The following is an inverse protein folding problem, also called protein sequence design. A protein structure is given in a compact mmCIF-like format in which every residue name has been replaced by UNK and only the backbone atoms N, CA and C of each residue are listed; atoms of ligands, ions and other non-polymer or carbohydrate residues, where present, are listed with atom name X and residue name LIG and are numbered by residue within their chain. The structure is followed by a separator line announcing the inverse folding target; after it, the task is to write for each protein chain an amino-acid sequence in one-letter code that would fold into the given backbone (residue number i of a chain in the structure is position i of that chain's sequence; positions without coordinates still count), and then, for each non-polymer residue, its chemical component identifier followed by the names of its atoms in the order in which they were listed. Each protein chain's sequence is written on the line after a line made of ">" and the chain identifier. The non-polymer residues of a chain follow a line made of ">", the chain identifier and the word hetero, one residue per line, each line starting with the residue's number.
data_IF_428327119073
#
_entry.id   IF_428327119073
#
_cell.length_a   1.000
_cell.length_b   1.000
_cell.length_c   1.000
_cell.angle_alpha   90.00
_cell.angle_beta   90.00
_cell.angle_gamma   90.00
#
_symmetry.space_group_name_H-M   'P 1'
#
loop_
_entity.id
_entity.type
_entity.pdbx_description
1 polymer ?
#
# COMPACT_ATOMS: atom_id res chain seq x y z
N UNK A 1 7.38 -5.62 14.82
CA UNK A 1 6.91 -4.29 14.26
C UNK A 1 5.78 -5.18 13.11
N UNK A 2 4.21 -4.41 12.80
CA UNK A 2 3.88 -4.60 12.31
C UNK A 2 4.03 -4.73 10.11
N UNK A 3 3.32 -5.81 9.77
CA UNK A 3 3.59 -6.15 8.44
C UNK A 3 2.68 -5.11 7.59
N UNK A 4 3.21 -4.64 6.31
CA UNK A 4 2.40 -3.74 5.66
C UNK A 4 2.75 -4.52 4.37
N UNK A 5 1.73 -5.15 3.34
CA UNK A 5 1.95 -5.44 2.45
C UNK A 5 1.36 -4.55 0.90
N UNK A 6 2.13 -4.54 0.05
CA UNK A 6 2.03 -3.22 -0.94
C UNK A 6 2.22 -3.97 -1.93
N UNK A 7 1.22 -3.32 -3.07
CA UNK A 7 1.37 -3.31 -4.40
C UNK A 7 1.94 -2.97 -5.13
N UNK A 8 1.89 -2.77 -6.73
CA UNK A 8 2.62 -1.79 -7.27
C UNK A 8 1.66 -0.22 -7.39
N UNK A 9 0.72 0.10 -7.45
CA UNK A 9 -0.15 0.81 -7.44
C UNK A 9 -0.11 1.83 -6.17
N UNK A 10 -0.34 1.22 -5.03
CA UNK A 10 0.06 1.96 -3.71
C UNK A 10 1.24 2.31 -4.01
N UNK A 11 2.45 1.26 -3.71
CA UNK A 11 4.06 1.84 -3.81
C UNK A 11 4.15 2.87 -5.06
N UNK A 12 3.79 2.95 -6.01
CA UNK A 12 4.01 3.89 -6.72
C UNK A 12 3.84 4.88 -5.98
N UNK A 13 2.13 5.28 -5.72
CA UNK A 13 1.40 6.10 -5.03
C UNK A 13 2.23 6.51 -3.67
N UNK A 14 2.11 5.92 -2.92
CA UNK A 14 3.39 6.22 -1.56
C UNK A 14 4.65 7.11 -1.97
N UNK A 15 5.15 6.40 -2.72
CA UNK A 15 6.49 7.29 -3.49
C UNK A 15 6.23 8.71 -3.68
N UNK A 16 5.22 8.86 -4.54
CA UNK A 16 5.34 10.49 -5.21
C UNK A 16 4.41 10.93 -4.28
N UNK A 17 3.86 10.97 -3.07
CA UNK A 17 3.86 11.62 -1.69
C UNK A 17 4.61 11.66 -0.58
N UNK A 18 5.40 10.60 -0.86
CA UNK A 18 6.89 10.95 0.11
C UNK A 18 6.18 9.87 1.54
N UNK A 19 5.49 8.97 1.41
CA UNK A 19 5.23 8.26 2.43
C UNK A 19 5.99 7.12 2.58
N UNK A 20 6.49 6.64 1.51
CA UNK A 20 7.58 5.48 2.04
C UNK A 20 8.81 5.63 3.07
N UNK A 21 9.21 6.69 3.39
CA UNK A 21 10.25 7.07 4.53
C UNK A 21 9.78 6.99 5.99
N UNK A 22 8.55 7.35 5.76
CA UNK A 22 7.63 7.12 6.96
C UNK A 22 7.02 5.86 7.56
N UNK A 23 6.51 4.91 6.51
CA UNK A 23 6.07 4.24 6.50
C UNK A 23 6.96 2.64 7.13
N UNK A 24 8.35 2.76 6.60
CA UNK A 24 9.71 1.86 6.83
C UNK A 24 9.77 1.87 8.22
N UNK A 25 9.65 2.73 8.66
CA UNK A 25 10.20 2.97 10.17
C UNK A 25 8.83 2.54 11.03
N UNK A 26 7.72 2.27 10.96
CA UNK A 26 6.66 1.65 11.58
C UNK A 26 6.09 0.36 11.16
N UNK A 27 6.42 0.25 9.79
CA UNK A 27 6.00 -1.12 9.26
C UNK A 27 7.38 -1.84 8.63
N UNK A 28 7.24 -3.07 8.68
CA UNK A 28 7.96 -4.42 7.78
C UNK A 28 7.51 -3.60 6.53
N UNK A 29 7.85 -3.27 5.41
CA UNK A 29 7.28 -3.36 4.13
C UNK A 29 7.69 -4.35 3.49
N UNK A 30 6.55 -5.15 3.45
CA UNK A 30 6.16 -6.45 2.10
C UNK A 30 5.90 -6.35 1.05
N UNK A 31 6.62 -7.40 -0.40
CA UNK A 31 5.69 -7.10 -1.41
C UNK A 31 5.91 -8.60 -2.15
N UNK A 32 5.27 -8.89 -3.05
CA UNK A 32 5.31 -10.15 -3.64
C UNK A 32 6.51 -10.38 -4.63
N UNK A 33 7.09 -11.10 -5.44
CA UNK A 33 7.72 -11.54 -6.27
C UNK A 33 7.46 -10.89 -8.17
N UNK A 34 5.90 -11.61 -7.99
CA UNK A 34 5.39 -10.57 -9.18
C UNK A 34 5.33 -9.23 -9.55
N UNK A 35 4.82 -8.41 -8.13
CA UNK A 35 5.15 -7.27 -8.44
C UNK A 35 6.76 -6.37 -8.18
N UNK A 36 7.64 -7.06 -7.91
CA UNK A 36 9.02 -6.64 -8.06
C UNK A 36 9.42 -7.06 -9.87
N UNK A 37 8.84 -7.79 -10.41
CA UNK A 37 9.10 -7.68 -11.58
C UNK A 37 8.04 -7.04 -12.54
N UNK A 38 7.28 -6.44 -11.77
CA UNK A 38 6.24 -5.36 -12.83
C UNK A 38 7.18 -3.80 -12.49
N UNK A 39 7.66 -3.93 -11.12
CA UNK A 39 8.65 -2.21 -10.77
C UNK A 39 9.97 -2.56 -11.95
N UNK A 40 10.35 -3.56 -11.88
CA UNK A 40 12.07 -3.70 -12.86
C UNK A 40 11.43 -3.44 -14.35
N UNK A 41 10.16 -4.22 -14.66
CA UNK A 41 9.67 -3.83 -16.22
C UNK A 41 9.46 -2.39 -16.22
N UNK A 42 8.77 -1.86 -15.01
CA UNK A 42 8.72 -0.14 -15.04
C UNK A 42 10.25 0.74 -14.85
N UNK A 43 11.02 0.36 -14.35
CA UNK A 43 12.66 0.56 -14.55
C UNK A 43 13.05 0.63 -16.04
N UNK A 44 12.94 -0.29 -16.39
CA UNK A 44 13.48 -0.86 -17.89
C UNK A 44 12.63 0.10 -19.11
N UNK A 45 11.63 0.43 -18.89
CA UNK A 45 11.21 1.37 -19.56
C UNK A 45 11.20 2.90 -19.21
N UNK A 46 11.74 2.89 -17.85
CA UNK A 46 12.37 4.21 -18.00
C UNK A 46 11.53 5.11 -17.19
N UNK A 47 10.54 4.79 -16.41
CA UNK A 47 9.50 5.65 -14.90
C UNK A 47 10.53 5.37 -13.77
N UNK A 48 10.01 6.66 -13.94
CA UNK A 48 11.23 7.19 -12.24
C UNK A 48 10.92 7.05 -11.44
N UNK A 49 9.12 6.63 -10.49
CA UNK A 49 9.01 6.00 -9.50
C UNK A 49 8.85 4.82 -9.39
N UNK A 50 9.15 4.20 -10.51
CA UNK A 50 9.49 2.73 -10.62
C UNK A 50 11.53 2.82 -9.98
N UNK A 51 12.08 3.15 -10.58
CA UNK A 51 13.28 3.77 -10.33
C UNK A 51 13.36 4.42 -8.55
N UNK A 52 12.35 5.00 -8.35
CA UNK A 52 12.62 5.63 -7.27
C UNK A 52 11.86 4.16 -6.24
N UNK A 53 10.93 3.49 -6.03
CA UNK A 53 10.39 2.16 -5.17
C UNK A 53 11.93 1.07 -5.80
N UNK A 54 13.08 0.99 -6.74
CA UNK A 54 13.84 0.06 -6.92
C UNK A 54 14.95 0.18 -5.73
N UNK A 55 14.76 1.31 -5.49
CA UNK A 55 15.91 1.54 -4.56
C UNK A 55 15.92 1.18 -3.36
N UNK A 56 14.49 1.48 -2.62
CA UNK A 56 13.95 0.39 -1.17
C UNK A 56 14.09 -0.81 -1.53
N UNK A 57 13.65 -1.29 -2.20
CA UNK A 57 14.03 -2.62 -2.66
C UNK A 57 15.84 -3.13 -2.79
N UNK A 58 16.45 -2.22 -3.37
CA UNK A 58 17.68 -3.02 -3.11
C UNK A 58 18.72 -2.51 -1.84
N UNK A 59 18.13 -1.81 -1.11
CA UNK A 59 18.47 -1.45 0.10
C UNK A 59 17.67 -2.11 1.49
N UNK A 60 16.67 -3.28 0.79
CA UNK A 60 16.00 -4.12 1.88
C UNK A 60 15.63 -3.75 2.85
N UNK A 61 14.91 -2.31 2.68
CA UNK A 61 14.06 -1.43 2.92
C UNK A 61 12.10 -2.19 3.00
N UNK A 62 12.07 -2.37 1.70
CA UNK A 62 10.81 -3.52 0.76
C UNK A 62 10.95 -4.64 0.88
N UNK A 63 10.67 -5.77 1.19
CA UNK A 63 11.15 -7.10 1.70
C UNK A 63 10.46 -7.62 0.33
N UNK A 64 10.82 -8.35 -0.50
CA UNK A 64 10.44 -9.45 -1.36
C UNK A 64 9.82 -11.16 -0.39
N UNK A 65 9.21 -11.38 -0.92
CA UNK A 65 8.60 -12.66 0.05
C UNK A 65 7.98 -13.28 -1.68
N UNK A 66 8.00 -14.58 -1.76
CA UNK A 66 7.02 -15.22 -2.32
C UNK A 66 5.85 -15.97 -1.49
N UNK A 67 5.16 -15.56 -2.25
CA UNK A 67 3.56 -15.73 -2.04
C UNK A 67 3.08 -17.32 -2.55
N UNK A 68 2.80 -18.12 -1.50
CA UNK A 68 2.02 -19.44 -2.12
C UNK A 68 0.74 -18.86 -2.72
N UNK A 69 0.10 -20.61 -3.06
CA UNK A 69 -1.12 -20.50 -3.56
C UNK A 69 -1.72 -19.03 -4.45
N UNK A 70 -0.30 -18.09 -4.95
CA UNK A 70 -1.43 -17.22 -5.75
C UNK A 70 -1.96 -17.71 -6.92
N UNK A 71 -1.40 -18.84 -7.37
CA UNK A 71 -2.35 -19.41 -8.51
C UNK A 71 -3.65 -19.93 -8.32
N UNK A 72 -3.67 -20.36 -7.13
CA UNK A 72 -5.43 -20.65 -6.62
C UNK A 72 -6.27 -19.60 -6.83
N UNK A 73 -6.05 -18.59 -6.39
CA UNK A 73 -6.43 -17.16 -5.58
C UNK A 73 -6.71 -16.94 -6.97
N UNK A 74 -5.63 -16.50 -8.36
CA UNK A 74 -6.07 -16.07 -9.70
C UNK A 74 -7.36 -17.12 -9.98
N UNK A 75 -7.22 -18.07 -9.80
CA UNK A 75 -8.01 -18.95 -10.34
C UNK A 75 -9.59 -18.91 -9.21
N UNK A 76 -9.52 -18.84 -8.56
CA UNK A 76 -11.18 -18.79 -8.06
C UNK A 76 -11.86 -17.57 -7.56
N UNK A 77 -10.98 -15.98 -7.86
CA UNK A 77 -11.60 -15.46 -7.73
C UNK A 77 -11.22 -14.31 -9.06
N UNK A 78 -10.76 -15.25 -10.23
CA UNK A 78 -10.47 -15.02 -12.11
C UNK A 78 -9.83 -13.37 -12.06
N UNK A 79 -9.01 -13.32 -10.99
CA UNK A 79 -8.07 -11.75 -11.19
C UNK A 79 -6.41 -12.23 -11.23
N UNK A 80 -5.84 -11.30 -12.02
CA UNK A 80 -4.08 -11.39 -12.62
C UNK A 80 -3.47 -11.74 -10.82
N UNK A 81 -2.58 -12.56 -11.46
CA UNK A 81 -1.56 -13.33 -10.73
C UNK A 81 -1.13 -12.09 -9.96
N UNK A 82 -0.72 -11.14 -10.39
CA UNK A 82 0.02 -9.83 -9.06
C UNK A 82 -1.07 -9.58 -8.58
N UNK A 83 -2.35 -9.53 -8.49
CA UNK A 83 -3.28 -8.93 -7.45
C UNK A 83 -3.44 -10.37 -6.29
N UNK A 84 -3.15 -11.54 -6.86
CA UNK A 84 -3.44 -12.44 -6.22
C UNK A 84 -2.21 -12.95 -5.11
N UNK A 85 -1.12 -12.65 -6.02
CA UNK A 85 0.11 -12.74 -4.93
C UNK A 85 0.33 -11.84 -3.72
N UNK A 86 -0.44 -10.70 -3.55
CA UNK A 86 -0.75 -9.92 -2.69
C UNK A 86 -1.70 -10.18 -1.54
N UNK A 87 -2.90 -10.60 -2.01
CA UNK A 87 -3.40 -11.44 -1.14
C UNK A 87 -2.87 -12.46 -0.46
N UNK A 88 -2.43 -13.58 -1.36
CA UNK A 88 -1.91 -14.42 -0.76
C UNK A 88 -1.05 -14.07 0.83
N UNK A 89 0.22 -13.57 0.24
CA UNK A 89 0.76 -12.84 1.01
C UNK A 89 0.77 -12.39 2.06
N UNK A 90 -0.57 -11.15 1.89
CA UNK A 90 -1.24 -10.85 3.66
C UNK A 90 -1.80 -12.01 4.09
N UNK A 91 -2.50 -13.24 3.63
CA UNK A 91 -2.79 -14.02 4.87
C UNK A 91 -2.06 -14.77 5.23
N UNK A 92 -0.69 -15.19 4.54
CA UNK A 92 0.18 -15.94 4.92
C UNK A 92 0.56 -15.13 5.56
N UNK A 93 1.35 -14.03 5.67
CA UNK A 93 2.00 -13.03 6.60
C UNK A 93 1.30 -12.31 7.59
N UNK A 94 -0.23 -12.98 7.67
CA UNK A 94 -0.99 -12.40 8.77
C UNK A 94 -0.47 -10.58 8.85
N UNK A 95 -0.82 -10.10 7.59
CA UNK A 95 -0.03 -8.72 7.17
C UNK A 95 -1.60 -7.61 6.95
N UNK A 96 -1.22 -6.52 6.96
CA UNK A 96 -2.03 -5.80 6.41
C UNK A 96 -1.73 -5.13 5.25
N UNK A 97 -3.29 -5.74 4.21
CA UNK A 97 -2.80 -5.39 2.83
C UNK A 97 -2.99 -3.70 2.59
N UNK A 98 -2.37 -2.77 2.27
CA UNK A 98 -2.33 -1.72 1.51
C UNK A 98 -3.03 -1.33 -0.04
N UNK A 99 -4.70 -1.25 -0.23
CA UNK A 99 -4.99 -1.16 -1.14
C UNK A 99 -5.81 -0.23 -1.53
N UNK A 100 -6.67 0.45 -2.70
CA UNK A 100 -7.47 1.09 -3.23
C UNK A 100 -8.35 0.66 -3.91
N UNK A 101 -8.25 -0.68 -4.45
CA UNK A 101 -8.64 -1.29 -5.06
C UNK A 101 -9.87 -2.11 -5.12
N UNK A 102 -11.43 -1.93 -4.77
CA UNK A 102 -12.68 -2.71 -4.91
C UNK A 102 -12.53 -4.30 -5.19
N UNK A 103 -12.38 -4.47 -5.91
CA UNK A 103 -11.88 -6.07 -5.72
C UNK A 103 -11.14 -6.73 -5.32
N UNK A 104 -10.04 -6.28 -4.96
CA UNK A 104 -9.06 -6.45 -3.82
C UNK A 104 -9.59 -6.17 -2.77
N UNK A 105 -10.49 -5.49 -2.36
CA UNK A 105 -11.11 -5.33 -0.73
C UNK A 105 -12.26 -6.53 -0.77
N UNK A 106 -13.19 -6.69 -1.78
CA UNK A 106 -13.77 -7.60 -1.40
C UNK A 106 -13.61 -8.90 -1.53
N UNK A 107 -12.64 -9.40 -2.08
CA UNK A 107 -12.02 -10.58 -1.94
C UNK A 107 -11.44 -11.08 -0.38
N UNK A 108 -10.55 -9.88 0.21
CA UNK A 108 -10.10 -9.33 1.36
C UNK A 108 -11.06 -9.96 2.23
N UNK A 109 -12.08 -9.33 2.23
CA UNK A 109 -13.79 -8.92 2.79
C UNK A 109 -13.79 -11.07 3.10
N UNK A 110 -14.22 -11.34 1.87
CA UNK A 110 -14.03 -13.24 2.16
C UNK A 110 -13.11 -14.11 2.41
N UNK A 111 -12.16 -13.56 2.65
CA UNK A 111 -11.30 -14.14 3.04
C UNK A 111 -10.58 -13.88 4.60
N UNK A 112 -11.28 -12.65 4.81
CA UNK A 112 -11.28 -12.29 6.24
C UNK A 112 -9.63 -11.67 6.69
N UNK A 113 -9.31 -11.20 5.64
CA UNK A 113 -7.61 -10.70 5.69
C UNK A 113 -7.50 -9.26 5.85
N UNK A 114 -7.26 -8.49 6.44
CA UNK A 114 -6.62 -7.01 7.38
C UNK A 114 -6.29 -6.43 5.92
N UNK A 115 -7.24 -5.31 5.56
CA UNK A 115 -6.86 -4.16 4.74
C UNK A 115 -6.33 -2.48 4.98
N UNK A 116 -5.78 -1.77 4.54
CA UNK A 116 -6.19 -0.84 5.10
C UNK A 116 -5.76 0.07 3.50
N UNK A 117 -5.91 1.32 3.65
CA UNK A 117 -5.38 2.67 2.04
C UNK A 117 -5.03 3.63 2.63
N UNK A 118 -4.76 4.29 1.71
CA UNK A 118 -3.33 5.41 1.83
C UNK A 118 -4.16 6.63 2.86
N UNK A 119 -5.41 7.08 3.07
CA UNK A 119 -5.76 7.88 3.87
C UNK A 119 -5.57 7.47 5.08
N UNK A 120 -6.02 6.51 5.33
CA UNK A 120 -5.84 5.23 6.92
C UNK A 120 -4.51 5.22 7.52
N UNK A 121 -3.57 4.91 6.50
CA UNK A 121 -2.01 5.07 6.86
C UNK A 121 -1.99 6.87 7.17
N UNK A 122 -2.45 7.37 6.23
CA UNK A 122 -1.96 9.16 6.78
C UNK A 122 -2.27 9.16 8.16
N UNK A 123 -3.50 9.35 8.26
CA UNK A 123 -3.92 9.10 10.30
C UNK A 123 -3.44 8.47 10.61
N UNK A 124 -2.89 7.37 10.53
CA UNK A 124 -2.19 6.21 11.42
C UNK A 124 -0.73 7.26 11.71
N UNK A 125 0.08 7.77 10.52
CA UNK A 125 1.11 8.22 10.66
C UNK A 125 1.27 9.42 11.72
N UNK A 126 0.43 10.51 11.13
CA UNK A 126 0.05 11.43 11.78
C UNK A 126 -0.03 11.16 13.60
N UNK A 127 -1.57 10.30 13.94
CA UNK A 127 -1.47 9.95 15.13
C UNK A 127 -0.36 9.11 15.75
N UNK A 128 0.53 8.88 15.43
CA UNK A 128 2.14 8.49 15.76
C UNK A 128 2.80 9.21 15.57
N UNK A 129 3.08 10.87 15.42
CA UNK A 129 3.37 11.97 15.46
C UNK A 129 4.69 11.73 14.12
N UNK A 130 4.62 11.35 12.97
CA UNK A 130 5.61 10.96 11.85
C UNK A 130 5.18 11.88 11.08
N UNK A 131 3.88 12.83 10.92
CA UNK A 131 3.65 13.76 10.41
C UNK A 131 2.84 14.92 11.18
N UNK A 132 2.79 16.05 10.66
CA UNK A 132 2.26 17.37 11.36
C UNK A 132 0.72 17.59 10.78
N UNK A 133 0.31 18.06 11.41
CA UNK A 133 -1.01 18.52 11.13
C UNK A 133 -1.21 19.10 9.95
N UNK A 134 -1.00 19.85 9.51
CA UNK A 134 -0.85 20.20 8.36
C UNK A 134 -0.46 19.49 6.97
N UNK A 135 0.39 19.07 7.50
CA UNK A 135 0.97 17.89 6.37
C UNK A 135 0.14 16.33 6.17
N UNK A 136 -0.76 16.38 7.40
CA UNK A 136 -1.61 15.28 6.71
C UNK A 136 -2.62 15.71 6.15
N UNK A 137 -2.95 16.77 6.38
CA UNK A 137 -4.60 17.67 5.80
C UNK A 137 -3.81 17.80 4.34
N UNK A 138 -2.58 18.33 3.92
CA UNK A 138 -2.18 18.35 2.27
C UNK A 138 -1.87 17.04 2.33
N UNK A 139 -1.82 15.75 2.53
CA UNK A 139 -1.45 14.37 1.73
C UNK A 139 -3.56 14.20 1.16
N UNK A 140 -4.11 14.49 2.42
CA UNK A 140 -5.57 13.89 1.80
C UNK A 140 -5.99 14.40 1.09
N UNK A 141 -5.81 16.03 1.07
CA UNK A 141 -6.20 16.71 -0.15
C UNK A 141 -5.47 16.14 -2.07
N UNK A 142 -4.44 15.61 -1.66
CA UNK A 142 -3.66 15.26 -3.03
C UNK A 142 -4.10 14.06 -3.09
N UNK A 143 -4.83 13.13 -2.28
CA UNK A 143 -5.64 11.71 -2.61
C UNK A 143 -6.91 12.08 -3.08
N UNK A 144 -7.32 13.25 -2.58
CA UNK A 144 -8.71 13.61 -3.45
C UNK A 144 -8.69 13.91 -4.91
N UNK A 145 -7.96 14.96 -4.71
CA UNK A 145 -7.46 15.33 -6.31
C UNK A 145 -6.94 14.17 -7.04
N UNK A 146 -6.05 13.18 -6.55
CA UNK A 146 -5.50 11.98 -7.55
C UNK A 146 -6.97 11.16 -7.81
N UNK A 147 -8.21 11.35 -6.92
CA UNK A 147 -9.79 10.60 -7.83
C UNK A 147 -9.70 9.56 -6.68
N UNK A 148 -9.33 9.37 -5.85
CA UNK A 148 -9.18 8.53 -4.10
C UNK A 148 -10.46 8.79 -3.76
N UNK A 149 -11.02 8.05 -2.99
CA UNK A 149 -12.46 7.85 -2.37
C UNK A 149 -12.40 9.34 -1.17
N UNK A 150 -13.14 10.26 -1.84
CA UNK A 150 -13.41 11.72 -1.27
C UNK A 150 -13.94 11.55 0.01
N UNK A 151 -14.66 10.77 0.20
CA UNK A 151 -15.94 10.84 1.12
C UNK A 151 -14.87 9.95 2.42
N UNK A 152 -13.76 9.03 2.71
CA UNK A 152 -13.14 8.50 3.52
C UNK A 152 -12.08 9.33 4.20
N UNK A 153 -11.92 10.24 2.87
CA UNK A 153 -10.76 12.02 3.10
C UNK A 153 -11.28 12.56 3.95
N UNK A 154 -12.16 13.05 3.91
CA UNK A 154 -13.22 13.79 4.48
C UNK A 154 -13.30 13.38 6.10
N UNK A 155 -13.92 12.81 5.94
CA UNK A 155 -14.19 11.23 7.55
C UNK A 155 -12.63 11.68 8.24
N UNK A 156 -11.75 11.20 7.78
CA UNK A 156 -10.12 11.43 8.22
C UNK A 156 -10.11 12.61 8.92
N UNK A 157 -9.98 13.87 7.82
CA UNK A 157 -10.05 14.96 8.02
C UNK A 157 -10.72 15.33 9.63
N UNK A 158 -11.96 15.49 9.50
CA UNK A 158 -12.70 15.68 10.38
C UNK A 158 -11.98 15.26 11.88
N UNK A 159 -11.88 13.50 12.04
CA UNK A 159 -11.06 12.53 12.82
C UNK A 159 -10.04 13.34 13.50
N UNK A 160 -9.21 14.19 12.33
CA UNK A 160 -7.83 14.53 13.15
C UNK A 160 -8.37 15.78 13.66
N UNK A 161 -8.97 16.52 13.17
CA UNK A 161 -9.81 18.01 13.75
C UNK A 161 -10.03 17.96 15.08
N UNK A 162 -10.92 16.83 15.64
CA UNK A 162 -11.47 16.32 16.97
C UNK A 162 -10.20 16.12 17.52
N UNK A 163 -9.00 15.19 17.49
CA UNK A 163 -7.80 14.80 18.14
C UNK A 163 -6.81 15.45 18.48
N UNK A 164 -6.59 16.67 17.59
CA UNK A 164 -5.88 17.38 17.74
C UNK A 164 -5.48 18.56 18.90
#
# INVERSE_FOLDING_TARGET
>A
MKKLIINTSSSLFFIKIGLIPKLIKKFKLITSKEIINEIKEGVDIGYSDARAINIYLEDNKIVCVEAKNTKEISKQFNIKETDASIIALAEEQEGLLATEDKQIEKICLIRQINITNTAVLIYYLWKNNELEFEQAFLLLDLIIRQGYNKEICIKIKEKIMQEA
#
